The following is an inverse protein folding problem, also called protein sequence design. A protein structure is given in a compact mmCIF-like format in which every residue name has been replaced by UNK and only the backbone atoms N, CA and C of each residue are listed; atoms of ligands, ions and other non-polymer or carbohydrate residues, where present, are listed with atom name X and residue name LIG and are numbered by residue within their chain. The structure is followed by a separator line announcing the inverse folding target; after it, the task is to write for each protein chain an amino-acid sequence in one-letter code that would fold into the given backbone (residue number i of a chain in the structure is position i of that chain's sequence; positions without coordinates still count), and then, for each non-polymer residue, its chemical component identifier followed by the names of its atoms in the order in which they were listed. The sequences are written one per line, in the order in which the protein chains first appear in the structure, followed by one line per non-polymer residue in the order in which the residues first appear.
data_IF_893917057686
#
_entry.id   IF_893917057686
#
_cell.length_a   1.000
_cell.length_b   1.000
_cell.length_c   1.000
_cell.angle_alpha   90.00
_cell.angle_beta   90.00
_cell.angle_gamma   90.00
#
_symmetry.space_group_name_H-M   'P 1'
#
loop_
_entity.id
_entity.type
_entity.pdbx_description
1 polymer ?
#
# COMPACT_ATOMS: atom_id res chain seq x y z
N UNK A 1 -8.19 0.02 -10.72
CA UNK A 1 -9.04 1.32 -10.61
C UNK A 1 -8.61 1.72 -9.27
N UNK A 2 -8.31 3.20 -8.77
CA UNK A 2 -8.32 3.50 -7.06
C UNK A 2 -9.73 3.82 -6.71
N UNK A 3 -10.26 3.11 -6.36
CA UNK A 3 -11.50 3.01 -5.58
C UNK A 3 -11.49 3.90 -4.23
N UNK A 4 -11.95 4.79 -4.01
CA UNK A 4 -12.22 5.61 -2.95
C UNK A 4 -12.89 5.17 -1.82
N UNK A 5 -12.38 4.51 -0.64
CA UNK A 5 -13.18 4.38 0.31
C UNK A 5 -13.47 5.39 1.72
N UNK A 6 -14.21 6.06 1.58
CA UNK A 6 -14.65 6.85 2.98
C UNK A 6 -13.95 7.97 3.05
N UNK A 7 -12.72 8.20 2.45
CA UNK A 7 -12.07 9.79 1.88
C UNK A 7 -10.76 9.09 1.37
N UNK A 8 -9.78 8.36 1.71
CA UNK A 8 -8.66 7.73 1.38
C UNK A 8 -8.78 6.89 0.29
N UNK A 9 -7.26 6.40 0.41
CA UNK A 9 -7.15 5.09 -0.85
C UNK A 9 -5.99 4.06 -0.16
N UNK A 10 -6.12 2.90 -0.05
CA UNK A 10 -5.28 2.13 0.70
C UNK A 10 -4.10 1.47 -0.22
N UNK A 11 -2.90 1.11 -0.16
CA UNK A 11 -1.79 1.29 -0.98
C UNK A 11 -0.89 0.17 -0.14
N UNK A 12 0.03 -0.02 -0.98
CA UNK A 12 1.20 -0.83 -1.22
C UNK A 12 2.35 0.02 -2.23
N UNK A 13 3.31 -0.51 -1.38
CA UNK A 13 4.52 0.71 -2.11
C UNK A 13 5.76 -0.46 -2.12
N UNK A 14 6.19 -0.28 -3.09
CA UNK A 14 7.60 -1.26 -3.26
C UNK A 14 8.74 -0.31 -3.26
N UNK A 15 9.26 0.10 -1.94
CA UNK A 15 10.13 0.97 -1.98
C UNK A 15 11.73 0.68 -3.28
N UNK A 16 11.97 -0.28 -3.37
CA UNK A 16 13.24 -0.41 -3.67
C UNK A 16 12.70 -0.30 -5.22
N UNK A 17 11.65 -0.97 -6.10
CA UNK A 17 11.20 -0.53 -7.41
C UNK A 17 10.65 0.50 -7.84
N UNK A 18 10.29 1.73 -6.66
CA UNK A 18 9.13 2.77 -6.76
C UNK A 18 7.70 2.59 -7.59
N UNK A 19 7.84 1.80 -7.01
CA UNK A 19 6.05 1.19 -7.54
C UNK A 19 4.92 0.86 -6.85
N UNK A 20 4.21 1.32 -6.66
CA UNK A 20 2.75 0.71 -6.15
C UNK A 20 1.74 0.54 -6.36
N UNK A 21 0.62 -0.23 -5.65
CA UNK A 21 -0.69 -0.73 -6.13
C UNK A 21 -1.30 -0.28 -4.88
N UNK A 22 -2.80 0.08 -5.58
CA UNK A 22 -3.73 0.92 -4.72
C UNK A 22 -5.14 0.86 -4.95
N UNK A 23 -6.29 0.62 -4.19
CA UNK A 23 -7.14 0.95 -3.84
C UNK A 23 -7.84 -0.82 -3.63
N UNK A 24 -7.22 -1.16 -2.66
CA UNK A 24 -7.77 -2.68 -2.00
C UNK A 24 -8.72 -2.00 -0.92
N UNK A 25 -8.98 -2.80 -0.68
CA UNK A 25 -10.17 -2.86 0.89
C UNK A 25 -9.31 -2.71 1.89
N UNK A 26 -7.74 -3.83 1.71
CA UNK A 26 -7.36 -3.61 2.41
C UNK A 26 -5.86 -3.36 2.13
N UNK A 27 -4.41 -2.91 3.09
CA UNK A 27 -3.02 -2.97 2.53
C UNK A 27 -2.25 -4.30 1.72
N UNK A 28 -3.13 -5.71 2.62
CA UNK A 28 -2.69 -6.99 2.36
C UNK A 28 -3.35 -6.62 0.93
N UNK A 29 -4.21 -6.57 0.32
CA UNK A 29 -4.94 -6.71 -1.26
C UNK A 29 -3.99 -6.10 -2.04
N UNK A 30 -3.23 -5.19 -1.52
CA UNK A 30 -2.23 -4.49 -2.41
C UNK A 30 -1.06 -5.10 -2.93
N UNK A 31 -0.50 -5.36 -1.45
CA UNK A 31 0.85 -6.23 -0.82
C UNK A 31 0.71 -7.48 -1.69
N UNK A 32 -0.33 -8.07 -1.96
CA UNK A 32 -0.35 -9.80 -2.95
C UNK A 32 -0.34 -9.31 -4.28
N UNK A 33 -0.66 -8.11 -4.80
CA UNK A 33 -0.43 -7.50 -6.11
C UNK A 33 0.77 -7.23 -6.43
N UNK A 34 1.49 -6.61 -5.23
CA UNK A 34 3.23 -6.50 -5.74
C UNK A 34 3.72 -7.60 -5.65
N UNK A 35 3.37 -8.68 -4.51
CA UNK A 35 4.40 -10.01 -4.68
C UNK A 35 4.03 -10.64 -5.47
N UNK A 36 2.61 -10.88 -6.32
CA UNK A 36 2.65 -11.51 -7.70
C UNK A 36 3.14 -10.91 -8.82
N UNK A 37 3.28 -9.31 -9.14
CA UNK A 37 4.32 -8.87 -9.59
C UNK A 37 5.84 -8.81 -9.65
N UNK A 38 6.05 -9.60 -8.54
CA UNK A 38 7.75 -9.95 -8.21
C UNK A 38 9.09 -9.05 -7.31
N UNK A 39 7.53 -8.50 -6.34
CA UNK A 39 8.09 -7.56 -5.27
C UNK A 39 8.55 -8.41 -4.25
N UNK A 40 9.54 -7.97 -3.52
CA UNK A 40 9.84 -8.89 -1.80
C UNK A 40 9.28 -8.14 -0.95
N UNK A 41 8.73 -9.11 -0.47
CA UNK A 41 7.85 -8.29 0.98
C UNK A 41 9.00 -7.44 1.85
N UNK A 42 10.41 -7.88 1.94
CA UNK A 42 11.26 -6.75 2.95
C UNK A 42 10.69 -5.78 2.37
N UNK A 43 10.97 -5.22 1.29
CA UNK A 43 10.68 -4.09 0.37
C UNK A 43 9.39 -3.11 -0.01
N UNK A 44 7.92 -4.28 0.06
CA UNK A 44 7.06 -3.58 0.63
C UNK A 44 6.42 -3.01 1.86
N UNK A 45 5.96 -1.76 1.69
CA UNK A 45 4.88 -0.84 2.76
C UNK A 45 3.67 -0.76 2.54
N UNK A 46 2.98 -0.92 3.60
CA UNK A 46 1.35 -0.01 3.44
C UNK A 46 1.59 1.20 3.57
N UNK A 47 0.50 1.38 3.07
CA UNK A 47 0.79 3.27 3.05
C UNK A 47 -1.18 3.78 2.98
N UNK A 48 -1.74 4.88 3.46
CA UNK A 48 -2.62 5.91 3.04
C UNK A 48 -2.54 6.93 2.20
N UNK A 49 -3.40 7.01 1.21
CA UNK A 49 -3.45 8.13 0.30
C UNK A 49 -4.70 8.94 0.81
N UNK A 50 -4.37 9.73 1.47
CA UNK A 50 -5.21 11.33 1.03
C UNK A 50 -5.59 12.68 -0.09
N UNK A 51 -6.32 12.04 -0.75
CA UNK A 51 -6.74 12.75 -2.12
C UNK A 51 -6.78 14.07 -1.95
N UNK A 52 -7.52 14.19 -0.62
CA UNK A 52 -8.11 15.97 -0.69
C UNK A 52 -7.00 16.81 0.10
N UNK A 53 -6.15 16.11 0.76
CA UNK A 53 -4.75 16.82 1.21
C UNK A 53 -3.51 16.52 0.44
N UNK A 54 -3.60 15.93 -0.38
CA UNK A 54 -2.70 15.21 -1.26
C UNK A 54 -1.15 14.84 0.20
N UNK A 55 -1.92 14.06 1.05
CA UNK A 55 -0.71 13.34 2.25
C UNK A 55 -0.66 11.97 1.80
N UNK A 56 0.37 11.57 2.55
CA UNK A 56 0.47 9.90 3.08
C UNK A 56 0.17 9.95 4.04
N UNK A 57 -0.53 8.59 4.61
CA UNK A 57 0.21 7.96 5.89
C UNK A 57 0.56 6.99 5.63
N UNK A 58 1.37 6.48 6.83
CA UNK A 58 2.56 4.87 6.92
C UNK A 58 2.36 4.46 7.79
N UNK A 59 1.06 4.73 8.49
CA UNK A 59 0.64 3.80 9.46
C UNK A 59 0.09 2.85 9.29
N UNK A 60 0.05 1.13 9.03
CA UNK A 60 -0.27 0.04 8.36
C UNK A 60 -0.32 -1.15 9.31
N UNK A 61 -0.66 -2.00 9.26
CA UNK A 61 -0.64 -3.19 10.05
C UNK A 61 0.56 -4.23 8.98
N UNK A 62 0.44 -4.15 7.76
CA UNK A 62 1.60 -4.95 6.84
C UNK A 62 3.14 -4.58 6.99
N UNK A 63 2.95 -3.06 8.12
CA UNK A 63 4.31 -2.39 8.17
C UNK A 63 4.80 -3.38 9.45
N UNK A 64 3.88 -3.85 10.37
CA UNK A 64 4.71 -4.85 11.73
C UNK A 64 4.81 -5.96 11.34
N UNK A 65 6.15 -5.98 11.19
CA UNK A 65 6.78 -7.41 11.41
C UNK A 65 7.17 -8.18 12.32
N UNK A 66 6.57 -9.06 12.64
CA UNK A 66 6.88 -10.26 13.43
C UNK A 66 8.41 -10.60 13.31
N UNK A 67 9.26 -10.51 13.89
CA UNK A 67 10.67 -11.08 13.89
C UNK A 67 11.35 -10.94 15.29
#
# INVERSE_FOLDING_TARGET
MLEILSSYIKLAVDIERGILAGGGELHADCEAVLLENGSKQVDIWGADWYPLTQEVGYESLINIRPR
#
